data_IF_474393785174
#
_entry.id   IF_474393785174
#
_cell.length_a   1.000
_cell.length_b   1.000
_cell.length_c   1.000
_cell.angle_alpha   90.00
_cell.angle_beta   90.00
_cell.angle_gamma   90.00
#
_symmetry.space_group_name_H-M   'P 1'
#
loop_
_entity.id
_entity.type
_entity.pdbx_description
1 polymer ?
#
# COMPACT_ATOMS: atom_id res chain seq x y z
N UNK A 1 -17.20 -4.10 7.82
CA UNK A 1 -16.00 -3.08 7.45
C UNK A 1 -14.49 -3.97 7.49
N UNK A 2 -14.11 -3.75 6.28
CA UNK A 2 -12.67 -4.40 6.40
C UNK A 2 -11.67 -4.36 7.41
N UNK A 3 -11.39 -3.03 8.34
CA UNK A 3 -11.01 -2.97 9.50
C UNK A 3 -11.03 -3.74 10.49
N UNK A 4 -12.36 -4.61 10.25
CA UNK A 4 -12.15 -5.49 11.41
C UNK A 4 -12.22 -7.39 11.03
N UNK A 5 -11.59 -7.07 9.69
CA UNK A 5 -11.05 -8.69 8.74
C UNK A 5 -9.79 -8.78 10.15
N UNK A 6 -9.36 -8.99 11.03
CA UNK A 6 -8.03 -8.55 11.43
C UNK A 6 -7.66 -10.16 11.79
N UNK A 7 -7.59 -11.51 11.05
CA UNK A 7 -7.17 -12.51 10.58
C UNK A 7 -7.27 -12.75 9.45
N UNK A 8 -6.08 -13.90 9.25
CA UNK A 8 -6.16 -13.58 7.40
C UNK A 8 -7.04 -14.51 6.67
N UNK A 9 -7.46 -15.37 7.53
CA UNK A 9 -8.53 -15.97 6.71
C UNK A 9 -9.36 -15.07 6.98
N UNK A 10 -10.20 -14.05 7.52
CA UNK A 10 -11.47 -13.37 7.54
C UNK A 10 -10.98 -12.38 6.24
N UNK A 11 -9.81 -11.56 6.35
CA UNK A 11 -9.07 -10.93 4.99
C UNK A 11 -8.97 -11.95 3.53
N UNK A 12 -8.68 -12.94 3.58
CA UNK A 12 -8.80 -13.85 2.37
C UNK A 12 -10.39 -14.04 2.51
N UNK A 13 -11.02 -14.35 2.73
CA UNK A 13 -12.47 -14.74 2.87
C UNK A 13 -13.47 -13.50 2.03
N UNK A 14 -12.78 -12.16 2.94
CA UNK A 14 -13.25 -10.87 2.41
C UNK A 14 -13.62 -10.30 0.75
N UNK A 15 -12.08 -10.45 0.43
CA UNK A 15 -10.80 -10.12 -0.62
C UNK A 15 -11.81 -11.33 -1.74
N UNK A 16 -12.28 -12.94 -1.31
CA UNK A 16 -12.73 -13.77 -2.60
C UNK A 16 -14.15 -13.35 -2.47
N UNK A 17 -14.87 -13.03 -1.26
CA UNK A 17 -16.33 -12.32 -1.53
C UNK A 17 -16.41 -11.19 -2.65
N UNK A 18 -15.28 -10.58 -2.33
CA UNK A 18 -15.38 -9.33 -3.39
C UNK A 18 -15.03 -9.57 -4.56
N UNK A 19 -13.66 -10.08 -5.21
CA UNK A 19 -13.71 -11.09 -5.86
C UNK A 19 -14.76 -11.31 -7.40
N UNK A 20 -15.31 -12.53 -6.37
CA UNK A 20 -16.32 -13.49 -6.88
C UNK A 20 -18.05 -12.77 -6.95
N UNK A 21 -17.55 -11.71 -6.25
CA UNK A 21 -19.28 -10.93 -5.86
C UNK A 21 -19.52 -10.54 -7.58
N UNK A 22 -21.34 -10.42 -7.87
CA UNK A 22 -21.71 -10.07 -8.70
C UNK A 22 -21.91 -8.40 -8.75
N UNK A 23 -21.52 -8.00 -8.02
CA UNK A 23 -21.85 -6.57 -7.99
C UNK A 23 -21.00 -5.41 -9.16
N UNK A 24 -21.54 -4.42 -9.72
CA UNK A 24 -20.67 -3.79 -10.96
C UNK A 24 -19.98 -2.49 -9.80
N UNK A 25 -21.03 -1.70 -8.55
CA UNK A 25 -20.16 -0.65 -7.94
C UNK A 25 -19.98 -1.09 -6.91
N UNK A 26 -18.70 -0.65 -6.23
CA UNK A 26 -18.39 -0.31 -4.90
C UNK A 26 -18.19 1.02 -4.22
N UNK A 27 -18.20 1.15 -2.60
CA UNK A 27 -17.43 2.34 -2.29
C UNK A 27 -16.66 1.96 -1.72
N UNK A 28 -15.54 3.04 -1.04
CA UNK A 28 -14.73 3.19 -0.09
C UNK A 28 -15.44 4.44 0.43
N UNK A 29 -14.58 4.31 1.69
CA UNK A 29 -14.58 5.90 2.63
C UNK A 29 -12.94 6.81 1.51
N UNK A 30 -13.34 7.91 1.15
CA UNK A 30 -12.99 9.27 1.08
C UNK A 30 -11.47 8.61 1.92
N UNK A 31 -10.18 8.95 1.22
CA UNK A 31 -8.66 9.06 2.53
C UNK A 31 -8.96 10.43 3.32
N UNK A 32 -9.35 11.33 2.40
CA UNK A 32 -9.03 12.91 2.87
C UNK A 32 -10.38 13.26 3.79
N UNK A 33 -11.23 12.11 3.90
CA UNK A 33 -12.49 12.43 4.98
C UNK A 33 -12.16 13.04 6.38
N UNK A 34 -11.29 12.33 6.92
CA UNK A 34 -10.63 12.29 8.24
C UNK A 34 -9.07 12.20 8.33
N UNK A 35 -8.84 12.76 9.61
CA UNK A 35 -7.11 12.32 9.68
C UNK A 35 -6.64 11.38 9.58
N UNK A 36 -7.60 10.36 10.34
CA UNK A 36 -6.67 8.80 10.18
C UNK A 36 -7.49 8.33 9.15
N UNK A 37 -8.42 8.53 8.27
CA UNK A 37 -8.66 7.79 6.90
C UNK A 37 -7.57 7.05 6.17
N UNK A 38 -6.50 7.82 6.21
CA UNK A 38 -5.42 7.86 4.91
C UNK A 38 -4.40 5.97 5.10
N UNK A 39 -4.65 6.19 6.50
CA UNK A 39 -4.24 4.69 7.17
C UNK A 39 -4.95 3.78 6.77
N UNK A 40 -6.02 3.48 6.41
CA UNK A 40 -6.87 2.15 6.15
C UNK A 40 -6.63 1.83 4.55
N UNK A 41 -6.39 2.85 3.88
CA UNK A 41 -6.12 1.96 2.73
C UNK A 41 -4.58 1.34 2.79
N UNK A 42 -3.64 1.91 3.38
CA UNK A 42 -1.99 1.44 3.76
C UNK A 42 -2.50 -0.14 4.36
N UNK A 43 -2.94 0.01 5.34
CA UNK A 43 -2.88 -1.20 6.40
C UNK A 43 -3.74 -2.22 5.29
N UNK A 44 -5.07 -1.95 4.84
CA UNK A 44 -5.35 -2.83 3.92
C UNK A 44 -5.23 -3.18 2.34
N UNK A 45 -4.03 -2.67 1.86
CA UNK A 45 -3.28 -2.94 0.35
C UNK A 45 -3.97 -4.18 -0.05
N UNK A 46 -3.67 -5.57 0.67
CA UNK A 46 -3.76 -6.45 0.16
C UNK A 46 -5.37 -6.27 -0.74
N UNK A 47 -6.37 -5.07 -0.13
CA UNK A 47 -7.73 -5.20 -0.86
C UNK A 47 -7.39 -3.98 -1.99
N UNK A 48 -6.79 -2.89 -1.38
CA UNK A 48 -7.21 -2.10 -2.17
C UNK A 48 -5.98 -2.12 -3.41
N UNK A 49 -5.40 -2.90 -3.31
CA UNK A 49 -4.65 -3.49 -4.73
C UNK A 49 -5.58 -4.12 -5.70
N UNK A 50 -6.62 -4.80 -5.31
CA UNK A 50 -7.53 -5.89 -5.90
C UNK A 50 -8.80 -4.62 -7.22
N UNK A 51 -9.15 -3.37 -5.94
CA UNK A 51 -9.53 -2.44 -6.27
C UNK A 51 -9.18 -1.25 -7.42
N UNK A 52 -7.63 -1.34 -7.55
CA UNK A 52 -6.88 -0.49 -7.88
C UNK A 52 -6.34 -1.34 -9.80
N UNK A 53 -6.40 -2.83 -9.35
CA UNK A 53 -6.14 -3.75 -10.67
C UNK A 53 -7.93 -3.44 -11.25
N UNK A 54 -8.80 -3.96 -10.85
CA UNK A 54 -9.74 -4.23 -11.63
C UNK A 54 -10.97 -3.15 -11.28
N UNK A 55 -10.79 -2.31 -11.03
CA UNK A 55 -11.93 -1.21 -10.70
C UNK A 55 -11.54 0.14 -11.24
N UNK A 56 -12.04 1.36 -11.90
CA UNK A 56 -12.08 2.43 -11.41
C UNK A 56 -12.63 3.53 -10.91
N UNK A 57 -12.21 4.71 -10.69
CA UNK A 57 -13.01 5.32 -9.82
C UNK A 57 -14.26 6.13 -11.05
N UNK A 58 -15.53 6.21 -10.36
CA UNK A 58 -16.06 7.22 -11.29
C UNK A 58 -17.18 8.45 -10.61
N UNK A 59 -17.45 8.54 -10.04
CA UNK A 59 -17.77 8.84 -8.68
C UNK A 59 -16.86 9.52 -7.66
N UNK A 60 -17.01 10.69 -6.78
CA UNK A 60 -16.49 10.62 -5.47
C UNK A 60 -17.86 11.84 -5.03
N UNK A 61 -18.43 11.59 -3.72
CA UNK A 61 -18.75 12.89 -2.85
C UNK A 61 -17.91 13.24 -1.55
N UNK A 62 -18.61 13.84 -0.69
CA UNK A 62 -17.91 14.18 0.71
C UNK A 62 -17.55 13.11 1.48
N UNK A 63 -17.90 11.96 1.38
CA UNK A 63 -17.92 10.67 2.32
C UNK A 63 -16.95 9.80 1.56
N UNK A 64 -17.21 9.75 0.19
CA UNK A 64 -17.14 8.64 -0.16
C UNK A 64 -16.50 8.38 -1.44
N UNK A 65 -15.47 7.60 -2.34
CA UNK A 65 -15.33 7.09 -3.28
C UNK A 65 -16.25 6.31 -3.92
N UNK A 66 -16.50 6.19 -5.11
CA UNK A 66 -17.71 5.21 -6.08
C UNK A 66 -16.87 4.79 -7.24
N UNK A 67 -16.35 3.51 -7.17
CA UNK A 67 -15.82 2.12 -8.03
C UNK A 67 -16.88 1.68 -9.07
N UNK A 68 -16.26 1.51 -10.63
CA UNK A 68 -16.61 0.49 -11.41
C UNK A 68 -16.15 -0.79 -11.80
N UNK A 69 -16.67 -1.54 -11.96
CA UNK A 69 -15.25 -2.67 -11.88
C UNK A 69 -15.28 -2.59 -13.81
N UNK A 70 -14.03 -2.75 -14.14
CA UNK A 70 -13.48 -2.56 -15.09
C UNK A 70 -14.06 -4.02 -16.23
N UNK A 71 -14.56 -3.61 -17.12
CA UNK A 71 -14.76 -4.09 -18.47
C UNK A 71 -13.45 -4.91 -19.13
N UNK A 72 -13.92 -6.06 -19.57
CA UNK A 72 -12.63 -6.43 -20.40
C UNK A 72 -12.01 -5.70 -21.34
N UNK A 73 -10.76 -5.57 -20.92
CA UNK A 73 -9.69 -4.23 -22.22
C UNK A 73 -9.16 -3.06 -21.39
N UNK A 74 -10.75 -2.88 -20.26
CA UNK A 74 -9.85 -1.55 -19.82
C UNK A 74 -9.44 -1.54 -18.40
N UNK A 75 -7.71 -1.74 -19.01
CA UNK A 75 -6.61 -2.10 -17.58
C UNK A 75 -5.84 -0.91 -17.83
N UNK A 76 -6.27 -0.23 -16.53
CA UNK A 76 -5.14 0.73 -15.96
C UNK A 76 -3.66 0.37 -15.51
N UNK A 77 -3.40 -0.97 -15.57
CA UNK A 77 -2.15 -1.44 -15.27
C UNK A 77 -0.64 -1.65 -16.20
N UNK A 78 0.03 -1.32 -15.57
CA UNK A 78 1.50 -1.34 -16.36
C UNK A 78 2.15 -2.49 -15.77
N UNK A 79 2.72 -3.45 -16.69
CA UNK A 79 3.69 -4.76 -16.17
C UNK A 79 4.86 -4.47 -16.85
N UNK A 80 5.65 -3.98 -17.19
CA UNK A 80 6.84 -3.62 -17.92
C UNK A 80 7.12 -2.14 -18.11
N UNK A 81 8.51 -2.06 -18.32
CA UNK A 81 8.80 -0.07 -18.71
C UNK A 81 9.43 0.35 -17.29
N UNK A 82 9.54 -0.50 -16.32
CA UNK A 82 9.89 -0.52 -15.23
C UNK A 82 11.71 -0.59 -14.59
N UNK A 83 12.13 -0.24 -13.95
CA UNK A 83 13.14 -1.06 -12.73
C UNK A 83 13.13 -0.83 -11.53
N UNK A 84 13.96 -2.22 -10.59
CA UNK A 84 13.83 -1.91 -9.10
C UNK A 84 15.14 -1.59 -8.79
N UNK A 85 15.16 -0.58 -7.95
CA UNK A 85 16.54 0.11 -7.11
C UNK A 85 16.60 -0.38 -5.63
N UNK A 86 16.80 -1.37 -5.24
CA UNK A 86 17.00 -1.78 -3.76
C UNK A 86 18.68 -0.77 -3.16
N UNK A 87 18.68 0.00 -1.83
CA UNK A 87 20.12 0.09 -1.26
C UNK A 87 19.89 0.33 0.23
N UNK A 88 20.50 -0.53 0.86
CA UNK A 88 20.70 -1.02 2.14
C UNK A 88 21.40 0.49 3.03
N UNK A 89 20.20 1.14 3.74
CA UNK A 89 20.78 2.61 4.27
C UNK A 89 21.38 2.00 5.58
N UNK A 90 20.64 1.00 6.36
CA UNK A 90 21.39 0.60 7.73
C UNK A 90 20.98 -1.15 8.13
N UNK A 91 21.91 -1.20 8.69
CA UNK A 91 21.16 -3.14 8.61
C UNK A 91 19.63 -3.07 9.01
N UNK A 92 19.24 -2.01 9.48
CA UNK A 92 17.63 -2.01 10.47
C UNK A 92 16.94 -1.58 8.78
N UNK A 93 17.22 -0.31 7.94
CA UNK A 93 16.92 0.23 7.03
C UNK A 93 17.12 -0.37 5.76
N UNK A 94 16.12 -0.19 4.78
CA UNK A 94 16.26 -0.20 3.04
C UNK A 94 15.50 0.72 2.74
N UNK A 95 15.88 1.57 1.23
CA UNK A 95 15.02 1.93 0.56
C UNK A 95 15.12 1.17 -0.79
N UNK A 96 13.94 1.39 -1.06
CA UNK A 96 13.21 1.06 -2.29
C UNK A 96 12.96 1.94 -3.54
N UNK A 97 13.52 1.39 -4.67
CA UNK A 97 13.27 2.93 -5.58
C UNK A 97 12.60 2.28 -6.87
N UNK A 98 11.41 2.75 -7.23
CA UNK A 98 10.84 2.27 -8.40
C UNK A 98 11.13 3.23 -9.55
N UNK A 99 11.94 3.05 -10.58
CA UNK A 99 11.97 3.76 -11.67
C UNK A 99 11.26 3.39 -12.83
N UNK A 100 10.47 4.64 -13.66
CA UNK A 100 9.83 4.24 -15.11
C UNK A 100 10.62 4.54 -16.22
N UNK A 101 10.35 3.74 -17.10
CA UNK A 101 11.53 4.14 -18.29
C UNK A 101 10.58 5.49 -19.27
N UNK A 102 9.53 5.91 -18.55
CA UNK A 102 8.47 6.81 -18.98
C UNK A 102 8.47 7.54 -18.21
N UNK A 103 9.01 8.76 -18.00
CA UNK A 103 8.78 9.69 -16.74
C UNK A 103 7.27 10.75 -16.69
N UNK A 104 6.42 10.72 -17.68
CA UNK A 104 4.83 10.67 -17.53
C UNK A 104 3.74 9.86 -16.27
N UNK A 105 4.66 8.43 -16.27
CA UNK A 105 4.00 7.58 -15.53
C UNK A 105 3.37 8.05 -13.99
N UNK A 106 1.87 7.78 -13.57
CA UNK A 106 1.66 8.64 -12.55
C UNK A 106 0.74 7.19 -11.76
N UNK A 107 1.23 7.03 -10.76
CA UNK A 107 0.31 5.96 -10.18
C UNK A 107 0.69 5.40 -8.48
N UNK A 108 0.47 4.16 -8.40
CA UNK A 108 0.67 3.36 -7.35
C UNK A 108 1.50 2.20 -7.77
N UNK A 109 2.32 1.82 -7.70
CA UNK A 109 3.70 0.51 -8.19
C UNK A 109 3.00 -0.48 -7.01
N UNK A 110 2.87 -2.07 -7.08
CA UNK A 110 2.64 -2.74 -6.14
C UNK A 110 4.01 -3.56 -5.76
N UNK A 111 4.84 -3.27 -4.62
CA UNK A 111 6.15 -3.92 -4.94
C UNK A 111 5.74 -4.95 -3.72
N UNK A 112 6.67 -5.93 -3.90
CA UNK A 112 6.53 -7.18 -3.29
C UNK A 112 7.52 -7.28 -2.78
N UNK A 113 7.77 -7.33 -1.17
CA UNK A 113 9.12 -7.37 -0.38
C UNK A 113 8.63 -8.92 0.54
N UNK A 114 10.03 -9.88 0.15
CA UNK A 114 10.01 -11.03 0.88
C UNK A 114 11.10 -10.14 2.16
N UNK A 115 11.03 -10.39 3.60
CA UNK A 115 11.68 -10.19 4.39
C UNK A 115 11.79 -10.59 5.85
N UNK A 116 12.39 -10.56 6.70
CA UNK A 116 12.94 -11.07 7.78
C UNK A 116 13.50 -10.65 8.95
N UNK A 117 12.55 -9.90 10.24
CA UNK A 117 13.49 -8.76 11.25
C UNK A 117 13.91 -10.11 12.39
N UNK A 118 15.06 -9.75 12.52
CA UNK A 118 15.39 -10.86 13.79
C UNK A 118 15.57 -9.70 14.47
N UNK A 119 15.95 -10.22 15.93
CA UNK A 119 16.21 -9.68 16.93
C UNK A 119 18.41 -9.48 17.02
N UNK A 120 18.49 -8.38 17.32
CA UNK A 120 20.03 -7.91 17.40
C UNK A 120 20.73 -8.46 18.91
N UNK A 121 21.35 -9.45 18.94
CA UNK A 121 21.88 -9.82 20.42
C UNK A 121 21.12 -10.83 21.47
N UNK A 122 21.98 -11.26 22.67
CA UNK A 122 21.25 -12.30 23.48
C UNK A 122 20.44 -11.73 24.10
N UNK A 123 19.29 -11.00 23.79
CA UNK A 123 18.05 -10.46 24.65
C UNK A 123 16.81 -11.42 24.95
N UNK A 124 16.96 -11.36 25.93
CA UNK A 124 16.31 -12.90 26.99
C UNK A 124 14.44 -12.51 26.39
N UNK A 125 14.30 -14.11 26.24
CA UNK A 125 13.11 -14.44 25.26
C UNK A 125 12.17 -14.09 26.05
N UNK A 126 12.20 -13.35 26.84
CA UNK A 126 11.22 -12.93 28.15
C UNK A 126 10.65 -11.85 27.87
N UNK A 127 10.81 -10.74 26.89
CA UNK A 127 10.85 -9.53 26.50
C UNK A 127 9.59 -9.84 25.23
N UNK A 128 8.09 -9.72 24.84
CA UNK A 128 7.41 -9.61 24.34
C UNK A 128 7.59 -8.73 23.31
N UNK A 129 8.79 -8.74 22.24
CA UNK A 129 9.17 -7.35 21.42
C UNK A 129 8.12 -7.44 20.55
N UNK A 130 7.34 -6.51 20.23
CA UNK A 130 6.42 -6.40 19.29
C UNK A 130 7.57 -6.17 17.83
N UNK A 131 7.66 -6.65 17.20
CA UNK A 131 8.58 -6.46 16.03
C UNK A 131 7.35 -5.64 14.69
N UNK A 132 7.83 -5.05 14.24
CA UNK A 132 7.24 -3.70 13.12
C UNK A 132 7.90 -3.49 12.00
N UNK A 133 7.46 -3.65 11.23
CA UNK A 133 7.65 -3.15 9.30
C UNK A 133 7.20 -1.33 9.74
N UNK A 134 8.10 -0.33 9.63
CA UNK A 134 8.01 0.94 9.58
C UNK A 134 8.20 1.04 8.12
N UNK A 135 7.14 1.92 7.26
CA UNK A 135 6.96 1.86 6.20
C UNK A 135 6.71 3.27 5.67
N UNK A 136 7.56 4.11 5.05
CA UNK A 136 8.05 5.49 4.77
C UNK A 136 7.50 5.83 3.37
N UNK A 137 6.56 6.38 2.59
CA UNK A 137 6.16 6.55 1.48
C UNK A 137 7.12 8.23 1.45
N UNK A 138 7.40 8.82 -0.04
CA UNK A 138 8.05 10.17 -0.44
C UNK A 138 6.82 10.94 -1.18
N UNK A 139 5.36 10.15 -1.62
CA UNK A 139 4.48 10.83 -2.77
C UNK A 139 3.74 11.26 -1.39
N UNK A 140 2.69 11.85 -2.21
CA UNK A 140 1.73 13.29 -1.54
C UNK A 140 0.64 13.14 -2.38
N UNK A 141 0.46 12.63 -3.45
CA UNK A 141 -0.72 12.54 -4.42
C UNK A 141 -1.65 11.49 -4.72
N UNK A 142 -1.37 10.62 -3.66
CA UNK A 142 -1.93 9.30 -3.52
C UNK A 142 -2.05 9.07 -1.69
N UNK A 143 -3.65 8.38 -1.79
CA UNK A 143 -3.86 7.92 -0.38
C UNK A 143 -2.83 7.49 0.31
N UNK A 144 -1.62 6.66 0.11
CA UNK A 144 -1.03 5.52 -0.02
C UNK A 144 0.53 6.33 0.49
N UNK A 145 0.76 7.84 -0.10
CA UNK A 145 1.79 8.62 0.70
C UNK A 145 1.74 8.38 1.62
N UNK A 146 3.23 9.14 2.99
CA UNK A 146 3.48 8.99 4.02
C UNK A 146 3.72 7.82 5.28
N UNK A 147 3.76 8.03 6.09
CA UNK A 147 4.19 6.86 6.77
C UNK A 147 3.21 5.97 7.14
N UNK A 148 3.34 4.53 7.30
CA UNK A 148 2.48 3.49 8.29
C UNK A 148 2.87 2.43 8.62
N UNK A 149 2.65 1.96 9.39
CA UNK A 149 3.50 0.87 10.44
C UNK A 149 2.39 -0.57 10.13
N UNK A 150 2.80 -1.77 9.38
CA UNK A 150 2.64 -2.94 9.31
C UNK A 150 2.20 -3.40 10.22
N UNK A 151 0.65 -3.44 11.02
CA UNK A 151 0.60 -3.88 11.83
C UNK A 151 0.45 -5.56 12.18
N UNK A 152 0.52 -6.47 11.13
CA UNK A 152 0.65 -7.82 11.20
C UNK A 152 1.55 -8.36 12.06
N UNK A 153 2.07 -7.59 12.82
CA UNK A 153 3.62 -7.68 14.22
C UNK A 153 2.85 -9.29 15.15
N UNK A 154 1.80 -10.15 14.95
CA UNK A 154 1.29 -11.27 15.75
C UNK A 154 2.14 -12.62 14.94
N UNK A 155 3.21 -11.88 13.35
CA UNK A 155 3.44 -13.10 12.88
C UNK A 155 5.00 -12.45 12.66
N UNK A 156 5.85 -13.78 12.39
CA UNK A 156 7.26 -13.17 11.96
C UNK A 156 6.64 -13.11 10.22
N UNK A 157 6.24 -12.41 9.85
CA UNK A 157 5.91 -12.20 8.44
C UNK A 157 6.99 -11.78 7.69
N UNK A 158 7.04 -12.51 6.58
CA UNK A 158 7.69 -13.09 5.73
C UNK A 158 8.34 -12.55 4.25
N UNK A 159 6.92 -11.67 4.23
CA UNK A 159 6.63 -11.45 2.68
C UNK A 159 5.33 -10.51 2.88
N UNK A 160 5.62 -8.89 1.82
CA UNK A 160 4.08 -8.43 2.03
C UNK A 160 4.45 -7.75 0.79
N UNK A 161 2.68 -7.16 0.57
CA UNK A 161 2.84 -6.43 -1.06
C UNK A 161 2.94 -4.63 0.28
N UNK A 162 3.74 -3.87 -0.54
CA UNK A 162 3.88 -2.25 -0.20
C UNK A 162 3.54 -1.39 -1.69
N UNK A 163 2.26 -0.92 -0.93
CA UNK A 163 2.32 0.54 -1.79
C UNK A 163 2.79 1.33 -2.42
N UNK A 164 3.45 1.63 -3.15
CA UNK A 164 4.90 3.24 -3.34
C UNK A 164 3.93 4.14 -4.85
N UNK A 165 3.73 4.85 -4.19
CA UNK A 165 3.37 6.33 -4.94
C UNK A 165 4.51 6.24 -6.43
N UNK A 166 4.24 6.17 -7.10
CA UNK A 166 5.03 6.67 -8.33
C UNK A 166 4.14 8.05 -9.11
N UNK A 167 5.64 9.31 -8.95
CA UNK A 167 5.09 10.87 -9.78
C UNK A 167 6.17 10.87 -10.59
N UNK A 168 5.97 11.22 -11.62
CA UNK A 168 6.33 11.60 -12.60
C UNK A 168 7.65 10.74 -12.71
N UNK A 169 7.45 9.43 -13.18
CA UNK A 169 8.17 8.16 -13.42
C UNK A 169 8.94 7.61 -12.22
N UNK A 170 9.01 7.39 -11.20
CA UNK A 170 9.74 8.08 -9.76
C UNK A 170 8.97 7.58 -8.74
N UNK A 171 9.26 6.18 -7.99
CA UNK A 171 8.69 6.52 -6.82
C UNK A 171 9.73 6.02 -5.76
N UNK A 172 9.70 6.38 -4.29
CA UNK A 172 10.67 5.95 -3.29
C UNK A 172 9.77 5.21 -1.92
N UNK A 173 10.38 4.57 -1.51
CA UNK A 173 9.39 3.92 -0.27
C UNK A 173 10.91 3.71 0.92
N UNK A 174 10.87 3.82 2.13
CA UNK A 174 12.09 3.17 3.17
C UNK A 174 11.13 2.21 3.89
N UNK A 175 12.10 1.41 4.32
CA UNK A 175 11.57 -0.25 5.20
C UNK A 175 12.67 0.29 6.25
N UNK A 176 11.56 0.11 7.42
CA UNK A 176 12.46 -0.21 8.43
C UNK A 176 11.86 -0.54 9.92
N UNK A 177 13.02 -2.06 10.08
CA UNK A 177 12.57 -2.85 10.98
C UNK A 177 12.05 -1.75 12.71
N UNK A 178 11.24 -2.09 13.30
CA UNK A 178 11.78 -1.48 14.82
C UNK A 178 11.59 -2.82 15.89
N UNK A 179 11.62 -2.32 16.64
CA UNK A 179 12.80 -1.08 17.27
C UNK A 179 14.15 -0.94 16.66
N UNK A 180 14.42 -0.25 16.21
CA UNK A 180 15.25 -0.29 15.30
C UNK A 180 17.11 -0.50 16.08
N UNK A 181 16.85 -0.09 17.18
CA UNK A 181 17.68 -0.33 18.21
C UNK A 181 18.67 -2.11 18.51
N UNK A 182 17.39 -2.81 18.36
CA UNK A 182 16.68 -4.21 18.85
C UNK A 182 16.71 -4.62 17.59
N UNK A 183 16.94 -5.03 16.54
CA UNK A 183 16.14 -5.47 15.57
C UNK A 183 17.32 -5.25 14.30
N UNK A 184 17.13 -6.35 12.77
CA UNK A 184 18.32 -6.82 12.01
C UNK A 184 17.24 -6.44 10.95
N UNK A 185 16.90 -5.87 9.79
CA UNK A 185 15.86 -6.13 8.63
C UNK A 185 16.95 -7.09 7.81
N UNK A 186 16.37 -7.77 7.29
CA UNK A 186 16.78 -8.96 6.29
C UNK A 186 15.95 -9.06 5.05
N UNK A 187 15.71 -8.16 4.01
CA UNK A 187 15.15 -8.50 2.59
C UNK A 187 16.03 -9.32 1.76
N UNK A 188 15.47 -10.65 1.44
CA UNK A 188 15.50 -11.63 0.56
C UNK A 188 15.27 -11.19 -0.83
N UNK A 189 14.21 -10.56 -1.25
CA UNK A 189 13.64 -10.58 -2.49
C UNK A 189 13.14 -9.19 -2.48
N UNK A 190 13.16 -8.15 -3.78
CA UNK A 190 12.07 -7.47 -3.69
C UNK A 190 11.84 -7.47 -5.08
N UNK A 191 10.06 -7.13 -5.43
CA UNK A 191 9.72 -7.45 -7.24
C UNK A 191 8.75 -6.39 -6.93
N UNK A 192 8.19 -5.73 -8.34
CA UNK A 192 7.14 -5.31 -8.46
C UNK A 192 6.31 -5.53 -9.27
N UNK A 193 5.15 -6.15 -9.58
CA UNK A 193 4.23 -6.92 -10.11
C UNK A 193 3.61 -6.33 -10.76
N UNK A 194 3.13 -4.88 -10.71
CA UNK A 194 2.02 -3.73 -11.67
C UNK A 194 2.97 -2.38 -11.04
N UNK A 195 2.26 -1.11 -12.07
CA UNK A 195 1.91 -0.45 -11.69
C UNK A 195 0.54 -0.02 -11.90
N UNK A 196 -0.65 0.90 -10.98
CA UNK A 196 -1.72 1.04 -11.20
C UNK A 196 -1.89 2.39 -11.43
N UNK A 197 -2.10 2.62 -12.98
CA UNK A 197 -2.37 4.03 -13.36
C UNK A 197 -3.66 4.29 -13.68
N UNK A 198 -4.36 5.16 -12.38
CA UNK A 198 -5.80 5.39 -11.71
C UNK A 198 -5.33 6.90 -11.91
N UNK A 199 -4.44 7.90 -11.95
CA UNK A 199 -4.47 9.06 -11.93
C UNK A 199 -4.91 9.98 -12.72
N UNK A 200 -5.58 9.37 -13.80
CA UNK A 200 -6.56 10.38 -15.05
C UNK A 200 -7.57 10.63 -14.28
N UNK A 201 -8.07 9.85 -13.37
CA UNK A 201 -9.23 9.37 -13.32
C UNK A 201 -9.66 10.05 -11.57
N UNK A 202 -8.52 9.41 -11.14
CA UNK A 202 -8.48 9.44 -9.34
C UNK A 202 -8.19 10.69 -8.90
N UNK A 203 -7.35 11.22 -9.12
CA UNK A 203 -6.67 13.08 -8.97
C UNK A 203 -7.83 13.76 -8.87
N UNK A 204 -8.70 13.78 -9.91
CA UNK A 204 -9.88 15.58 -10.00
C UNK A 204 -10.79 14.53 -9.28
N UNK A 205 -11.05 13.26 -8.96
CA UNK A 205 -12.09 13.26 -7.79
C UNK A 205 -11.42 13.46 -6.28
N UNK A 206 -10.30 13.35 -6.04
CA UNK A 206 -9.61 13.48 -4.45
C UNK A 206 -9.70 15.28 -4.68
N UNK A 207 -9.91 16.15 -5.65
CA UNK A 207 -9.73 17.39 -5.73
C UNK A 207 -11.23 18.21 -5.36
N UNK A 208 -11.97 17.25 -5.31
CA UNK A 208 -13.01 17.70 -4.98
C UNK A 208 -13.40 18.40 -3.40
N UNK A 209 -13.03 19.73 -3.57
CA UNK A 209 -13.39 20.39 -1.79
C UNK A 209 -14.12 19.63 -1.22
N UNK A 210 -13.97 18.77 -0.04
CA UNK A 210 -14.83 18.56 1.12
C UNK A 210 -14.38 19.68 1.98
N UNK A 211 -15.05 20.40 2.81
CA UNK A 211 -15.12 21.46 3.77
C UNK A 211 -14.92 20.20 5.12
N UNK A 212 -13.92 20.57 5.58
CA UNK A 212 -13.61 19.96 6.79
C UNK A 212 -14.13 20.07 7.95
N UNK A 213 -15.34 19.32 8.23
CA UNK A 213 -15.54 20.00 9.30
C UNK A 213 -14.60 19.70 10.79
N UNK A 214 -13.54 20.38 11.40
CA UNK A 214 -13.51 20.42 12.29
C UNK A 214 -14.24 19.78 13.87
N UNK A 215 -13.97 18.81 13.97
CA UNK A 215 -14.38 18.42 15.26
C UNK A 215 -14.06 18.42 16.20
#
# INVERSE_FOLDING_TARGET
YIIHALGDKQRQDYLDAFKNGSFKYAATIRDDYTDWSFWMQRANWFFYRELYQNWHPVFANRYETYWERNTDGDTNTIHDGFTLKVTELSSTSQKIEVICNNSTVNGVADVYVDYHVDKKGNLSSKVMFRRELEVKNTGKLYPVGGEFYDHNHLRPVSAEYIPVEISNGHGEVTITSQPSHSTILNVNEVKCDAIYSVSSRYIPLLSINVEKKQF
#
